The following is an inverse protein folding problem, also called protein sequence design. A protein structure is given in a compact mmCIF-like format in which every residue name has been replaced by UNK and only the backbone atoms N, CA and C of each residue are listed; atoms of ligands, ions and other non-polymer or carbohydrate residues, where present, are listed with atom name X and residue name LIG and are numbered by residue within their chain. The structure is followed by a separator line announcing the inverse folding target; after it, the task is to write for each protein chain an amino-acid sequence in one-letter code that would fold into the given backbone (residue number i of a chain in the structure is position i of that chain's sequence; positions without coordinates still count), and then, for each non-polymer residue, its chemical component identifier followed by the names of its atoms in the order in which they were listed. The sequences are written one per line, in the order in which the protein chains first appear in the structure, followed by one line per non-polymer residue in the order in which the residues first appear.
data_IF_259685625963
#
_entry.id   IF_259685625963
#
_cell.length_a   1.000
_cell.length_b   1.000
_cell.length_c   1.000
_cell.angle_alpha   90.00
_cell.angle_beta   90.00
_cell.angle_gamma   90.00
#
_symmetry.space_group_name_H-M   'P 1'
#
loop_
_entity.id
_entity.type
_entity.pdbx_description
1 polymer ?
#
# COMPACT_ATOMS: atom_id res chain seq x y z
N UNK A 1 23.44 9.97 17.65
CA UNK A 1 23.13 10.02 16.47
C UNK A 1 21.47 9.35 16.70
N UNK A 2 20.75 10.16 17.78
CA UNK A 2 19.30 9.19 17.93
C UNK A 2 18.16 9.91 17.15
N UNK A 3 18.11 8.93 16.44
CA UNK A 3 16.35 9.12 15.63
C UNK A 3 15.21 7.76 16.05
N UNK A 4 15.05 8.31 17.68
CA UNK A 4 13.93 6.83 17.86
C UNK A 4 12.74 7.70 17.27
N UNK A 5 11.88 6.21 16.54
CA UNK A 5 10.57 6.76 16.34
C UNK A 5 9.81 5.15 16.56
N UNK A 6 9.47 5.19 17.88
CA UNK A 6 8.40 4.07 17.50
C UNK A 6 6.87 4.15 17.04
N UNK A 7 6.84 3.73 16.13
CA UNK A 7 5.53 4.63 15.57
C UNK A 7 4.94 2.66 14.77
N UNK A 8 3.14 2.09 15.75
CA UNK A 8 3.05 1.13 15.75
C UNK A 8 1.80 1.44 14.49
N UNK A 9 2.52 0.85 13.53
CA UNK A 9 1.85 0.92 11.86
C UNK A 9 0.89 -0.46 11.95
N UNK A 10 -0.41 -0.15 12.60
CA UNK A 10 -1.03 -1.09 12.33
C UNK A 10 -1.84 -1.29 10.89
N UNK A 11 -1.04 -1.70 10.14
CA UNK A 11 -1.17 -2.72 8.97
C UNK A 11 -2.22 -2.52 7.61
N UNK A 12 -1.72 -2.45 6.80
CA UNK A 12 -2.31 -1.31 5.73
C UNK A 12 -2.18 -2.20 3.93
N UNK A 13 -3.67 -1.37 3.14
CA UNK A 13 -3.21 -1.38 1.79
C UNK A 13 -2.65 -0.80 1.02
N UNK A 14 -1.72 -0.80 -0.16
CA UNK A 14 -1.25 -0.13 -0.77
C UNK A 14 -1.94 -0.62 -2.22
N UNK A 15 -1.41 0.70 -3.37
CA UNK A 15 -1.99 0.82 -4.59
C UNK A 15 -0.60 0.87 -5.39
N UNK A 16 0.40 0.05 -5.14
CA UNK A 16 1.94 0.27 -5.43
C UNK A 16 2.12 -0.69 -6.48
N UNK A 17 1.18 -1.36 -7.38
CA UNK A 17 1.40 -1.94 -8.30
C UNK A 17 1.43 -1.63 -9.87
N UNK A 18 1.82 -2.06 -10.95
CA UNK A 18 1.89 -1.89 -12.03
C UNK A 18 0.55 -2.06 -12.81
N UNK A 19 -0.07 -1.21 -13.79
CA UNK A 19 -1.36 -1.44 -14.37
C UNK A 19 -2.37 -0.23 -13.82
N UNK A 20 -3.77 -0.18 -14.52
CA UNK A 20 -4.92 1.00 -14.08
C UNK A 20 -5.13 1.29 -12.52
N UNK A 21 -4.40 2.66 -12.18
CA UNK A 21 -4.45 2.74 -10.60
C UNK A 21 -6.30 2.32 -10.33
N UNK A 22 -6.38 2.14 -9.34
CA UNK A 22 -8.05 2.38 -8.75
C UNK A 22 -8.85 3.17 -8.96
N UNK A 23 -9.96 3.50 -9.08
CA UNK A 23 -10.86 4.68 -9.43
C UNK A 23 -11.18 4.92 -8.11
N UNK A 24 -11.04 6.42 -8.02
CA UNK A 24 -11.66 7.01 -6.99
C UNK A 24 -12.79 6.58 -5.94
N UNK A 25 -14.02 5.99 -6.14
CA UNK A 25 -14.79 5.55 -5.74
C UNK A 25 -14.30 3.67 -4.93
N UNK A 26 -13.45 3.57 -6.01
CA UNK A 26 -13.12 2.14 -5.16
C UNK A 26 -12.02 2.46 -4.17
N UNK A 27 -11.06 3.79 -4.31
CA UNK A 27 -10.32 4.31 -3.08
C UNK A 27 -11.34 4.50 -1.90
N UNK A 28 -12.44 4.94 -2.11
CA UNK A 28 -13.25 5.59 -0.80
C UNK A 28 -13.80 4.05 -0.05
N UNK A 29 -14.24 3.83 -1.20
CA UNK A 29 -15.22 2.46 -0.59
C UNK A 29 -13.83 1.48 0.33
N UNK A 30 -11.95 1.34 -0.16
CA UNK A 30 -11.03 0.88 0.54
C UNK A 30 -11.17 1.57 1.65
N UNK A 31 -11.18 2.75 1.99
CA UNK A 31 -11.30 3.67 3.10
C UNK A 31 -11.88 2.98 3.90
N UNK A 32 -13.64 2.68 3.86
CA UNK A 32 -14.80 2.11 4.96
C UNK A 32 -14.02 1.06 4.93
N UNK A 33 -13.65 0.15 4.30
CA UNK A 33 -13.22 -1.24 4.25
C UNK A 33 -12.31 -1.31 5.41
N UNK A 34 -10.71 -0.61 5.30
CA UNK A 34 -9.85 -0.61 6.39
C UNK A 34 -10.69 0.15 7.55
N UNK A 35 -11.34 0.85 7.99
CA UNK A 35 -11.38 1.10 8.99
C UNK A 35 -12.15 -0.02 9.53
N UNK A 36 -13.49 -0.74 8.84
CA UNK A 36 -14.22 -1.88 9.43
C UNK A 36 -13.45 -3.11 9.80
N UNK A 37 -12.08 -2.73 9.15
CA UNK A 37 -10.99 -3.97 9.16
C UNK A 37 -10.24 -3.86 10.45
N UNK A 38 -9.89 -2.55 11.35
CA UNK A 38 -9.23 -1.85 12.15
C UNK A 38 -7.79 -1.74 11.44
N UNK A 39 -7.86 -2.12 10.26
CA UNK A 39 -6.48 -1.12 9.18
C UNK A 39 -6.57 0.65 9.45
N UNK A 40 -5.57 0.91 9.24
CA UNK A 40 -5.00 2.07 9.53
C UNK A 40 -4.68 3.78 8.60
N UNK A 41 -3.82 2.72 7.61
CA UNK A 41 -3.02 3.47 6.84
C UNK A 41 -2.98 3.35 5.08
N UNK A 42 -2.83 4.16 4.29
CA UNK A 42 -2.72 3.64 2.91
C UNK A 42 -1.83 4.59 2.16
N UNK A 43 -0.74 4.33 1.50
CA UNK A 43 -0.01 4.91 0.62
C UNK A 43 -0.40 4.74 -0.64
N UNK A 44 -0.76 5.92 -1.26
CA UNK A 44 -0.78 6.51 -2.61
C UNK A 44 0.63 6.21 -3.28
N UNK A 45 1.02 5.09 -4.15
CA UNK A 45 1.96 4.62 -5.33
C UNK A 45 1.84 3.94 -6.49
N UNK A 46 1.09 4.43 -6.98
CA UNK A 46 0.31 3.58 -8.43
C UNK A 46 1.81 3.95 -9.68
N UNK A 47 2.24 3.11 -9.98
CA UNK A 47 3.14 3.60 -10.55
C UNK A 47 3.20 4.17 -12.18
N UNK A 48 1.58 3.78 -12.36
CA UNK A 48 1.44 4.05 -13.56
C UNK A 48 0.51 6.13 -13.85
N UNK A 49 0.58 6.28 -12.42
CA UNK A 49 0.62 7.94 -12.39
C UNK A 49 1.74 8.78 -12.98
N UNK A 50 1.35 9.22 -14.09
CA UNK A 50 2.75 10.55 -14.67
C UNK A 50 3.07 11.27 -13.72
N UNK A 51 2.47 12.01 -12.57
CA UNK A 51 3.13 12.64 -12.10
C UNK A 51 3.53 12.09 -10.59
N UNK A 52 2.96 10.96 -10.95
CA UNK A 52 4.30 10.27 -9.40
C UNK A 52 5.41 9.75 -9.75
N UNK A 53 5.52 9.39 -11.08
CA UNK A 53 6.68 8.59 -11.55
C UNK A 53 7.71 9.14 -12.56
N UNK A 54 6.79 8.91 -14.02
CA UNK A 54 7.92 9.54 -14.85
C UNK A 54 7.54 10.85 -15.06
N UNK A 55 6.64 12.22 -14.65
CA UNK A 55 6.97 13.34 -14.63
C UNK A 55 6.84 13.81 -13.48
N UNK A 56 7.21 13.20 -12.52
CA UNK A 56 7.49 13.65 -10.99
C UNK A 56 7.59 15.16 -10.82
N UNK A 57 8.20 15.68 -11.80
CA UNK A 57 8.68 17.40 -11.98
C UNK A 57 7.53 18.34 -11.86
N UNK A 58 6.22 17.61 -12.69
CA UNK A 58 5.18 18.51 -13.05
C UNK A 58 4.32 18.44 -12.04
N UNK A 59 3.50 19.50 -11.54
CA UNK A 59 2.84 19.64 -10.42
C UNK A 59 1.50 19.20 -10.61
N UNK A 60 0.45 18.62 -10.16
CA UNK A 60 -1.45 18.34 -10.29
C UNK A 60 -1.68 19.39 -10.55
N UNK A 61 -2.71 19.48 -11.49
CA UNK A 61 -3.47 20.76 -11.84
C UNK A 61 -4.77 20.77 -10.52
N UNK A 62 -5.59 21.65 -10.64
CA UNK A 62 -7.04 22.05 -9.44
C UNK A 62 -7.67 20.97 -10.05
N UNK A 63 -8.08 20.28 -11.26
CA UNK A 63 -8.95 18.96 -11.19
C UNK A 63 -8.35 17.69 -10.55
N UNK A 64 -7.04 17.46 -10.51
CA UNK A 64 -6.51 16.27 -10.01
C UNK A 64 -6.25 16.44 -8.57
N UNK A 65 -6.13 17.90 -7.48
CA UNK A 65 -5.67 18.06 -6.55
C UNK A 65 -6.78 17.98 -5.83
N UNK A 66 -7.52 17.25 -5.32
CA UNK A 66 -8.91 17.56 -4.80
C UNK A 66 -8.86 17.17 -2.92
N UNK A 67 -8.75 17.88 -2.53
CA UNK A 67 -8.66 18.07 -0.74
C UNK A 67 -9.44 17.07 -0.08
N UNK A 68 -8.53 16.56 0.86
CA UNK A 68 -9.28 15.50 1.65
C UNK A 68 -8.99 14.88 2.91
N UNK A 69 -9.63 14.72 3.74
CA UNK A 69 -9.54 14.42 5.13
C UNK A 69 -9.90 13.45 5.35
N UNK A 70 -9.32 11.99 4.85
CA UNK A 70 -10.20 10.45 5.86
C UNK A 70 -9.72 10.89 7.13
N UNK A 71 -11.15 10.61 7.96
CA UNK A 71 -11.32 10.80 9.00
C UNK A 71 -10.64 9.87 9.71
N UNK A 72 -10.50 9.15 9.69
CA UNK A 72 -9.36 7.90 10.21
C UNK A 72 -8.21 6.98 9.97
N UNK A 73 -8.10 7.33 8.62
CA UNK A 73 -7.12 6.41 7.84
C UNK A 73 -6.14 7.42 7.01
N UNK A 74 -4.80 7.05 8.01
CA UNK A 74 -3.42 7.73 7.83
C UNK A 74 -3.33 7.40 5.95
N UNK A 75 -3.44 8.62 5.38
CA UNK A 75 -2.88 9.14 4.16
C UNK A 75 -1.81 9.01 3.78
N UNK A 76 -0.94 8.49 2.83
CA UNK A 76 0.64 8.66 3.23
C UNK A 76 1.19 8.65 1.53
N UNK A 77 1.17 9.74 0.78
CA UNK A 77 1.44 10.36 -0.53
C UNK A 77 3.18 9.99 -0.44
N UNK A 78 3.48 8.78 -1.62
CA UNK A 78 4.72 9.20 -2.11
C UNK A 78 4.97 9.63 -3.70
N UNK A 79 6.45 9.45 -3.42
CA UNK A 79 6.84 10.23 -4.65
C UNK A 79 7.85 8.94 -5.01
N UNK A 80 7.83 8.57 -6.74
CA UNK A 80 8.62 7.85 -7.26
C UNK A 80 9.37 8.80 -8.39
N UNK A 81 10.98 9.81 -7.73
CA UNK A 81 12.09 10.72 -8.60
C UNK A 81 13.21 9.59 -9.34
N UNK A 82 13.01 8.57 -8.77
CA UNK A 82 14.45 7.60 -9.27
C UNK A 82 15.11 7.53 -10.51
N UNK A 83 13.66 7.39 -11.57
CA UNK A 83 13.81 7.20 -13.19
C UNK A 83 14.92 8.40 -13.76
N UNK A 84 14.72 9.77 -13.26
CA UNK A 84 15.64 10.37 -13.84
C UNK A 84 16.04 11.85 -13.04
N UNK A 85 15.49 11.49 -11.40
CA UNK A 85 16.34 12.53 -10.59
C UNK A 85 17.97 12.81 -10.75
N UNK A 86 18.29 13.67 -10.80
CA UNK A 86 19.76 14.18 -10.87
C UNK A 86 19.93 14.84 -9.57
N UNK A 87 20.66 13.98 -8.66
CA UNK A 87 21.10 14.10 -7.56
C UNK A 87 21.96 15.54 -7.07
N UNK A 88 22.96 15.95 -7.98
CA UNK A 88 23.48 17.12 -7.90
C UNK A 88 22.96 18.49 -8.36
N UNK A 89 21.81 18.21 -9.32
CA UNK A 89 20.82 19.50 -9.30
C UNK A 89 20.08 19.95 -8.32
N UNK A 90 20.36 21.37 -8.01
CA UNK A 90 19.20 22.03 -7.18
C UNK A 90 18.03 22.40 -7.62
N UNK A 91 17.61 22.27 -9.25
CA UNK A 91 16.36 22.46 -9.82
C UNK A 91 15.49 21.26 -9.36
N UNK A 92 15.82 20.00 -8.90
CA UNK A 92 15.57 18.95 -9.06
C UNK A 92 14.71 18.90 -7.58
N UNK A 93 15.62 19.08 -6.42
CA UNK A 93 15.41 19.50 -5.32
C UNK A 93 14.54 20.25 -5.04
N UNK A 94 14.40 21.22 -5.84
CA UNK A 94 13.42 22.30 -5.61
C UNK A 94 12.20 21.50 -6.30
N UNK A 95 12.44 20.84 -7.43
CA UNK A 95 10.71 20.27 -7.97
C UNK A 95 10.21 19.03 -6.77
N UNK A 96 11.20 18.63 -5.79
CA UNK A 96 10.41 17.56 -5.26
C UNK A 96 9.67 19.01 -4.14
N UNK A 97 10.44 19.92 -3.34
CA UNK A 97 9.73 20.49 -2.19
C UNK A 97 8.80 21.03 -2.82
N UNK A 98 8.38 21.73 -3.76
CA UNK A 98 7.52 22.24 -4.44
C UNK A 98 5.86 21.42 -4.72
N UNK A 99 6.46 19.70 -4.92
CA UNK A 99 5.58 18.96 -5.15
C UNK A 99 5.22 18.44 -3.92
N UNK A 100 5.99 18.51 -2.82
CA UNK A 100 5.33 17.99 -1.54
C UNK A 100 4.34 18.91 -0.57
N UNK A 101 4.86 20.27 -1.03
CA UNK A 101 4.11 21.55 -0.10
C UNK A 101 2.57 21.43 -1.34
N UNK A 102 2.54 21.15 -2.27
CA UNK A 102 1.43 21.36 -3.11
C UNK A 102 0.17 20.44 -2.09
N UNK A 103 1.14 18.54 -1.99
CA UNK A 103 0.20 17.82 -1.31
C UNK A 103 -0.19 17.92 0.17
N UNK A 104 1.09 18.43 0.47
CA UNK A 104 0.62 19.13 2.12
C UNK A 104 0.02 20.32 2.21
N UNK A 105 -0.42 20.87 1.39
CA UNK A 105 -1.76 22.00 1.30
C UNK A 105 -2.81 21.72 0.91
N UNK A 106 -3.45 20.76 0.62
CA UNK A 106 -4.23 19.74 0.46
C UNK A 106 -4.51 18.68 1.40
N UNK A 107 -3.41 18.61 3.02
CA UNK A 107 -3.87 18.20 4.11
C UNK A 107 -2.98 16.87 4.30
N UNK A 108 -2.02 16.68 3.36
CA UNK A 108 -1.13 15.23 3.88
C UNK A 108 -0.61 15.56 4.72
N UNK A 109 -0.17 15.01 5.59
CA UNK A 109 0.96 15.18 6.45
C UNK A 109 2.06 14.02 6.58
N UNK A 110 1.63 12.54 6.11
CA UNK A 110 2.52 11.93 6.23
C UNK A 110 3.08 11.02 4.32
N UNK A 111 4.80 11.02 4.41
CA UNK A 111 5.37 11.55 3.01
C UNK A 111 6.02 10.51 2.62
N UNK A 112 6.34 9.57 1.77
CA UNK A 112 7.64 8.41 1.32
C UNK A 112 8.08 9.28 -0.33
N UNK A 113 9.25 8.60 0.00
CA UNK A 113 10.08 8.74 -1.29
C UNK A 113 10.55 7.18 -1.95
N UNK A 114 10.47 6.87 -3.01
CA UNK A 114 10.62 5.12 -3.28
C UNK A 114 12.01 5.32 -4.54
N UNK A 115 12.53 4.51 -4.04
CA UNK A 115 13.58 4.21 -5.00
C UNK A 115 13.71 3.16 -5.57
N UNK A 116 12.55 2.33 -6.16
CA UNK A 116 12.87 1.20 -6.41
C UNK A 116 12.61 1.16 -7.98
N UNK A 117 13.12 -0.27 -8.06
CA UNK A 117 13.13 -0.02 -9.77
C UNK A 117 13.64 0.70 -10.72
N UNK A 118 15.08 1.19 -10.29
CA UNK A 118 15.97 1.99 -11.02
C UNK A 118 16.67 1.58 -11.16
N UNK A 119 17.28 2.24 -12.63
CA UNK A 119 18.77 1.72 -13.12
C UNK A 119 19.87 2.28 -12.33
N UNK A 120 20.90 0.84 -12.13
CA UNK A 120 22.07 1.28 -11.18
C UNK A 120 23.17 1.73 -11.52
N UNK A 121 23.03 2.91 -13.04
CA UNK A 121 23.97 3.31 -13.79
C UNK A 121 23.77 4.76 -13.50
N UNK A 122 24.33 5.84 -12.81
CA UNK A 122 24.56 6.73 -12.67
C UNK A 122 24.61 7.85 -13.46
N UNK A 123 24.09 8.89 -13.99
CA UNK A 123 23.92 9.40 -14.74
C UNK A 123 25.34 10.12 -14.91
N UNK A 124 25.88 10.92 -16.45
CA UNK A 124 26.70 11.37 -16.31
C UNK A 124 27.07 12.68 -15.74
N UNK A 125 26.24 13.43 -15.14
CA UNK A 125 26.48 14.65 -14.62
C UNK A 125 27.20 14.14 -13.21
N UNK A 126 25.84 12.96 -12.39
CA UNK A 126 26.54 12.41 -10.91
C UNK A 126 28.15 11.92 -11.24
N UNK A 127 28.15 10.94 -12.11
CA UNK A 127 29.37 10.30 -12.32
C UNK A 127 30.50 11.14 -12.03
N UNK A 128 30.43 12.06 -12.84
CA UNK A 128 31.53 13.97 -12.68
C UNK A 128 31.83 14.41 -10.75
N UNK A 129 30.68 13.70 -10.57
CA UNK A 129 30.41 14.88 -9.03
C UNK A 129 30.90 13.17 -7.67
N UNK A 130 30.34 12.23 -7.70
CA UNK A 130 30.71 10.94 -7.13
C UNK A 130 31.28 10.22 -7.50
N UNK A 131 32.20 9.63 -6.95
CA UNK A 131 33.10 8.11 -6.93
C UNK A 131 32.57 7.13 -7.61
N UNK A 132 31.25 6.87 -6.45
CA UNK A 132 30.41 5.60 -6.96
C UNK A 132 28.31 5.48 -7.01
N UNK A 133 27.95 4.70 -7.60
CA UNK A 133 26.66 5.25 -7.07
C UNK A 133 26.30 4.77 -6.15
N UNK A 134 26.65 4.05 -4.96
CA UNK A 134 26.83 3.97 -3.73
C UNK A 134 26.49 5.22 -2.82
N UNK A 135 27.87 6.05 -3.01
CA UNK A 135 27.74 7.60 -3.05
C UNK A 135 26.75 8.54 -2.98
N UNK A 136 26.07 8.40 -4.47
CA UNK A 136 24.72 9.25 -5.63
C UNK A 136 23.68 8.48 -4.74
N UNK A 137 23.26 7.22 -3.81
CA UNK A 137 22.16 7.30 -3.43
C UNK A 137 22.76 7.38 -1.84
N UNK A 138 23.64 7.58 -1.38
CA UNK A 138 23.94 8.66 -0.30
C UNK A 138 23.53 10.13 -0.40
N UNK A 139 23.39 10.34 -1.36
CA UNK A 139 22.57 11.80 -1.43
C UNK A 139 21.29 11.57 -1.91
N UNK A 140 20.72 10.76 -2.19
CA UNK A 140 19.33 10.69 -2.27
C UNK A 140 19.09 10.21 -0.90
N UNK A 141 20.25 10.06 0.03
CA UNK A 141 19.78 9.88 1.83
C UNK A 141 19.71 11.37 1.95
N UNK A 142 20.93 12.02 1.55
CA UNK A 142 20.88 13.38 1.40
C UNK A 142 19.64 14.38 1.48
N UNK A 143 19.22 13.96 0.29
CA UNK A 143 17.87 14.73 -0.19
C UNK A 143 17.17 14.20 0.80
N UNK A 144 16.77 13.45 0.96
CA UNK A 144 15.43 12.95 2.14
C UNK A 144 16.32 13.18 3.27
N UNK A 145 16.80 13.38 3.80
CA UNK A 145 17.56 14.02 4.78
C UNK A 145 16.47 15.83 4.83
N UNK A 146 17.16 16.33 3.59
CA UNK A 146 16.85 17.28 3.52
C UNK A 146 15.60 18.28 3.20
N UNK A 147 14.84 16.85 2.56
CA UNK A 147 12.93 17.18 2.53
C UNK A 147 12.79 16.66 3.91
N UNK A 148 13.39 15.83 4.16
CA UNK A 148 12.86 15.30 6.12
C UNK A 148 12.84 17.07 6.68
N UNK A 149 13.88 17.43 7.02
CA UNK A 149 14.00 18.85 7.68
C UNK A 149 13.24 19.62 7.53
N UNK A 150 12.81 20.35 5.96
CA UNK A 150 12.08 21.18 5.16
C UNK A 150 10.56 20.81 5.44
N UNK A 151 10.27 19.53 5.75
CA UNK A 151 9.05 19.07 5.98
C UNK A 151 8.35 19.03 7.25
N UNK A 152 9.78 19.36 8.14
CA UNK A 152 9.61 19.34 9.98
C UNK A 152 9.91 18.19 10.47
N UNK A 153 10.46 17.23 9.82
CA UNK A 153 10.41 16.07 10.64
C UNK A 153 9.54 14.74 10.22
N UNK A 154 8.67 14.77 8.70
CA UNK A 154 7.63 14.12 8.80
C UNK A 154 8.53 12.53 9.12
N UNK A 155 7.31 11.70 9.46
CA UNK A 155 7.25 10.21 9.28
C UNK A 155 7.96 9.62 7.62
N UNK A 156 9.19 9.38 7.52
CA UNK A 156 9.56 8.13 6.48
C UNK A 156 10.18 7.31 6.90
N UNK A 157 9.37 6.21 5.62
CA UNK A 157 9.63 4.63 5.64
C UNK A 157 10.92 3.89 5.10
N UNK A 158 11.37 3.42 5.48
CA UNK A 158 12.22 2.49 4.46
C UNK A 158 11.73 1.02 4.55
N UNK A 159 11.40 0.67 3.14
CA UNK A 159 10.55 -0.55 3.27
C UNK A 159 10.98 -1.89 2.36
N UNK A 160 11.40 -2.86 2.86
CA UNK A 160 11.70 -4.14 2.43
C UNK A 160 11.15 -4.76 2.38
N UNK A 161 10.78 -5.82 1.17
CA UNK A 161 10.18 -6.64 0.99
C UNK A 161 10.31 -7.95 1.05
N UNK A 162 11.20 -8.45 2.12
CA UNK A 162 11.57 -9.75 2.49
C UNK A 162 12.89 -9.97 1.75
N UNK A 163 12.98 -11.58 2.10
CA UNK A 163 14.09 -11.67 1.20
C UNK A 163 13.99 -11.54 -0.50
N UNK A 164 13.04 -11.87 -1.26
CA UNK A 164 12.57 -11.15 -2.71
C UNK A 164 11.45 -10.57 -2.67
N UNK A 165 11.48 -10.16 -4.01
CA UNK A 165 10.24 -8.94 -4.33
C UNK A 165 9.07 -9.58 -4.05
N UNK A 166 8.33 -11.30 -4.57
CA UNK A 166 7.84 -11.73 -3.72
C UNK A 166 8.05 -12.82 -2.39
N UNK A 167 8.19 -12.63 -1.57
CA UNK A 167 8.43 -13.26 -0.35
C UNK A 167 7.55 -14.40 -0.32
N UNK A 168 7.98 -15.77 -0.26
CA UNK A 168 7.14 -16.89 -0.20
C UNK A 168 6.87 -17.00 1.93
N UNK A 169 7.64 -16.36 2.37
CA UNK A 169 8.13 -16.41 3.79
C UNK A 169 8.62 -15.39 4.17
N UNK A 170 8.28 -14.74 5.00
CA UNK A 170 9.49 -13.47 5.79
C UNK A 170 9.55 -14.10 7.35
N UNK A 171 10.78 -14.23 7.46
CA UNK A 171 10.69 -14.72 8.93
C UNK A 171 11.41 -13.97 9.74
N UNK A 172 11.06 -14.12 11.43
CA UNK A 172 11.74 -13.08 12.38
C UNK A 172 13.50 -12.98 11.95
N UNK A 173 14.00 -13.94 11.94
CA UNK A 173 15.60 -13.79 12.20
C UNK A 173 15.88 -12.85 10.68
N UNK A 174 15.25 -13.05 9.86
CA UNK A 174 15.75 -12.26 8.51
C UNK A 174 14.91 -10.90 8.90
N UNK A 175 14.01 -10.07 9.63
CA UNK A 175 13.71 -9.03 9.68
C UNK A 175 14.87 -8.57 10.91
N UNK A 176 15.52 -9.27 11.66
CA UNK A 176 16.00 -8.86 12.53
C UNK A 176 17.22 -8.90 11.62
N UNK A 177 18.23 -9.11 11.29
CA UNK A 177 19.00 -9.31 10.29
C UNK A 177 19.34 -7.83 9.66
N UNK A 178 18.42 -7.94 8.51
CA UNK A 178 17.94 -6.25 8.13
C UNK A 178 17.38 -5.55 9.24
N UNK A 179 17.20 -5.33 10.72
CA UNK A 179 17.18 -4.33 11.31
C UNK A 179 18.02 -4.16 12.06
N UNK A 180 19.40 -4.78 11.76
CA UNK A 180 20.69 -4.94 12.66
C UNK A 180 21.23 -3.95 11.82
N UNK A 181 21.30 -4.23 10.49
CA UNK A 181 22.05 -3.12 9.17
C UNK A 181 21.52 -1.92 9.17
N UNK A 182 20.10 -1.75 8.57
CA UNK A 182 19.43 -0.54 8.62
C UNK A 182 19.13 0.29 10.37
N UNK A 183 19.37 -0.27 11.74
CA UNK A 183 19.51 0.56 12.45
C UNK A 183 18.07 0.67 13.14
N UNK A 184 17.57 0.04 12.93
CA UNK A 184 15.59 0.48 12.71
C UNK A 184 14.75 -0.98 12.87
N UNK A 185 13.32 -0.95 13.11
CA UNK A 185 12.65 -1.70 12.81
C UNK A 185 11.96 -1.20 11.15
N UNK A 186 12.01 -2.30 10.20
CA UNK A 186 11.38 -1.83 9.00
C UNK A 186 10.41 -2.15 9.36
N UNK A 187 9.66 -1.57 7.90
CA UNK A 187 8.35 -1.35 7.38
C UNK A 187 7.80 -2.42 6.63
N UNK A 188 7.29 -3.31 6.40
CA UNK A 188 7.11 -4.18 5.50
C UNK A 188 6.27 -4.00 4.44
N UNK A 189 6.69 -3.59 2.84
CA UNK A 189 5.93 -3.74 1.80
C UNK A 189 5.97 -4.92 1.07
N UNK A 190 4.75 -5.90 1.41
CA UNK A 190 4.41 -7.00 1.35
C UNK A 190 3.41 -7.04 -0.24
N UNK A 191 4.37 -7.96 -1.25
CA UNK A 191 3.75 -8.14 -2.52
C UNK A 191 3.47 -9.62 -2.94
N UNK A 192 2.89 -10.21 -1.46
CA UNK A 192 2.56 -11.96 -1.63
C UNK A 192 1.38 -11.71 -2.65
N UNK A 193 0.05 -11.06 -2.97
CA UNK A 193 -1.07 -10.95 -3.33
C UNK A 193 -0.68 -9.97 -4.46
N UNK A 194 0.17 -9.53 -4.93
CA UNK A 194 0.74 -8.68 -6.28
C UNK A 194 0.44 -9.77 -7.56
N UNK A 195 0.10 -9.44 -8.43
CA UNK A 195 -0.20 -9.89 -9.66
C UNK A 195 0.19 -8.91 -11.40
N UNK A 196 0.62 -7.85 -10.99
CA UNK A 196 1.36 -7.16 -12.26
C UNK A 196 1.85 -7.76 -12.87
N UNK A 197 3.34 -8.60 -12.34
CA UNK A 197 3.68 -9.14 -13.00
C UNK A 197 3.66 -10.36 -14.05
N UNK A 198 2.13 -10.63 -13.75
CA UNK A 198 1.62 -12.11 -14.87
C UNK A 198 0.11 -11.38 -14.39
N UNK A 199 -0.70 -11.25 -15.70
CA UNK A 199 -2.04 -10.93 -15.57
C UNK A 199 -2.79 -12.28 -15.47
N UNK A 200 -2.30 -12.76 -16.27
CA UNK A 200 -3.15 -14.18 -16.17
C UNK A 200 -3.46 -15.29 -14.60
N UNK A 201 -2.28 -15.00 -13.51
CA UNK A 201 -2.11 -15.17 -12.42
C UNK A 201 -3.40 -14.18 -11.63
N UNK A 202 -4.06 -15.07 -10.39
CA UNK A 202 -4.82 -14.32 -9.33
C UNK A 202 -4.46 -15.17 -8.14
N UNK A 203 -4.30 -13.59 -7.40
CA UNK A 203 -4.23 -14.97 -5.60
C UNK A 203 -5.01 -13.92 -5.07
N UNK A 204 -6.03 -15.28 -4.72
CA UNK A 204 -7.31 -15.08 -3.51
C UNK A 204 -7.08 -16.33 -2.12
N UNK A 205 -5.57 -16.27 -2.49
CA UNK A 205 -5.35 -17.48 -1.07
C UNK A 205 -5.12 -16.63 0.01
N UNK A 206 -5.08 -16.93 1.29
CA UNK A 206 -5.21 -16.35 2.96
C UNK A 206 -3.39 -15.33 2.93
N UNK A 207 -3.59 -14.92 3.60
CA UNK A 207 -2.27 -13.91 4.15
C UNK A 207 -1.53 -15.05 5.65
N UNK A 208 -0.28 -15.93 4.36
CA UNK A 208 0.70 -16.81 5.10
C UNK A 208 1.97 -16.55 4.81
N UNK A 209 3.21 -17.19 5.40
CA UNK A 209 4.39 -17.51 5.72
C UNK A 209 4.69 -15.51 6.57
N UNK A 210 4.05 -15.07 7.24
CA UNK A 210 4.67 -14.22 7.98
C UNK A 210 4.13 -14.67 9.95
N UNK A 211 4.82 -14.85 10.25
CA UNK A 211 4.50 -15.28 11.69
C UNK A 211 3.94 -14.15 12.50
N UNK A 212 3.11 -14.21 13.29
CA UNK A 212 2.20 -13.06 13.94
C UNK A 212 3.30 -12.48 15.10
N UNK A 213 4.44 -13.13 15.74
CA UNK A 213 5.71 -13.05 15.94
C UNK A 213 6.53 -11.52 15.58
N UNK A 214 6.55 -11.75 14.13
CA UNK A 214 6.89 -10.59 13.36
C UNK A 214 6.42 -9.21 13.62
N UNK A 215 5.26 -8.89 14.11
CA UNK A 215 4.96 -7.94 15.05
C UNK A 215 5.39 -7.09 15.45
N UNK A 216 6.37 -8.14 16.49
CA UNK A 216 6.74 -7.43 17.57
C UNK A 216 8.66 -6.77 17.17
N UNK A 217 9.19 -7.06 15.51
CA UNK A 217 10.57 -6.34 15.01
C UNK A 217 10.39 -5.87 14.16
N UNK A 218 8.85 -5.32 13.30
CA UNK A 218 8.46 -4.27 12.41
C UNK A 218 8.17 -3.39 13.00
N UNK A 219 7.86 -2.15 12.14
CA UNK A 219 7.15 -0.80 12.37
C UNK A 219 5.95 -0.98 12.06
N UNK A 220 5.26 -1.90 11.26
CA UNK A 220 4.12 -1.99 10.49
C UNK A 220 4.11 -3.36 9.05
N UNK A 221 3.29 -3.13 8.70
CA UNK A 221 3.16 -4.19 7.49
C UNK A 221 2.25 -3.71 6.72
N UNK A 222 2.62 -3.26 4.78
CA UNK A 222 1.90 -2.48 4.26
C UNK A 222 1.35 -3.89 2.87
N UNK A 223 0.39 -4.16 2.50
CA UNK A 223 0.06 -5.10 1.69
C UNK A 223 0.02 -4.35 0.30
N UNK A 224 0.86 -4.94 -0.98
CA UNK A 224 0.60 -4.57 -2.16
C UNK A 224 0.05 -5.78 -2.71
N UNK A 225 -1.46 -5.77 -3.40
CA UNK A 225 -2.68 -6.56 -3.37
C UNK A 225 -2.86 -6.35 -5.19
N UNK A 226 -3.50 -7.36 -5.43
CA UNK A 226 -3.91 -7.34 -6.98
C UNK A 226 -4.18 -6.41 -7.57
N UNK A 227 -3.67 -6.03 -8.92
CA UNK A 227 -4.59 -4.80 -9.73
C UNK A 227 -6.05 -4.94 -10.00
N UNK A 228 -6.68 -5.97 -9.64
CA UNK A 228 -7.74 -5.74 -9.67
C UNK A 228 -8.56 -5.40 -8.20
N UNK A 229 -9.32 -4.78 -7.95
CA UNK A 229 -10.19 -4.63 -6.74
C UNK A 229 -10.84 -5.40 -5.56
N UNK A 230 -11.90 -6.23 -6.85
CA UNK A 230 -12.34 -6.88 -5.97
C UNK A 230 -12.14 -8.35 -5.65
N UNK A 231 -10.69 -9.09 -6.39
CA UNK A 231 -10.02 -10.03 -6.10
C UNK A 231 -9.32 -9.77 -4.53
N UNK A 232 -9.42 -8.37 -4.26
CA UNK A 232 -8.50 -8.24 -2.87
C UNK A 232 -9.32 -8.45 -1.72
N UNK A 233 -10.35 -8.61 -1.46
CA UNK A 233 -11.25 -9.25 -0.33
C UNK A 233 -10.95 -9.90 0.35
N UNK A 234 -10.37 -11.34 -0.02
CA UNK A 234 -10.01 -12.57 0.74
C UNK A 234 -8.43 -12.31 1.25
N UNK A 235 -7.42 -11.47 0.44
CA UNK A 235 -6.40 -10.62 1.22
C UNK A 235 -6.62 -10.19 2.08
N UNK A 236 -7.22 -8.73 1.98
CA UNK A 236 -7.35 -7.70 2.93
C UNK A 236 -7.95 -8.35 4.39
N UNK A 237 -8.78 -9.01 4.05
CA UNK A 237 -9.27 -9.78 5.36
C UNK A 237 -8.93 -10.94 6.44
N UNK A 238 -7.94 -12.16 5.30
CA UNK A 238 -6.95 -12.81 6.34
C UNK A 238 -5.68 -12.03 6.96
N UNK A 239 -5.43 -10.68 6.30
CA UNK A 239 -4.52 -9.70 6.84
C UNK A 239 -5.40 -9.18 8.04
N UNK A 240 -6.29 -8.46 7.94
CA UNK A 240 -7.07 -8.14 8.75
C UNK A 240 -7.00 -8.75 10.37
N UNK A 241 -7.35 -10.10 9.76
CA UNK A 241 -7.73 -11.43 10.85
C UNK A 241 -6.20 -11.72 11.73
N UNK A 242 -5.36 -11.68 10.80
CA UNK A 242 -3.46 -11.87 11.12
C UNK A 242 -2.97 -10.61 12.19
N UNK A 243 -3.06 -9.32 11.73
CA UNK A 243 -3.26 -7.96 12.65
C UNK A 243 -4.06 -8.09 13.95
N UNK A 244 -5.31 -8.32 13.68
CA UNK A 244 -6.07 -8.73 15.03
C UNK A 244 -5.29 -9.55 15.99
N UNK A 245 -4.51 -10.52 15.56
CA UNK A 245 -4.33 -11.58 16.15
C UNK A 245 -2.89 -11.78 17.10
N UNK A 246 -2.69 -12.08 18.41
CA UNK A 246 -1.46 -11.88 19.17
C UNK A 246 -0.81 -12.99 19.26
N UNK A 247 -0.87 -14.53 18.57
CA UNK A 247 -0.16 -15.72 18.35
C UNK A 247 -0.82 -16.13 17.26
N UNK A 248 0.08 -17.19 16.55
CA UNK A 248 -0.14 -17.87 15.77
C UNK A 248 -1.14 -19.06 16.12
N UNK A 249 -1.83 -19.58 15.49
CA UNK A 249 -2.46 -21.26 15.90
C UNK A 249 -1.38 -22.00 16.39
N UNK A 250 -1.13 -22.69 17.57
CA UNK A 250 -0.81 -24.58 16.96
C UNK A 250 -0.80 -24.98 15.88
N UNK A 251 0.07 -25.58 15.37
CA UNK A 251 0.22 -26.63 13.77
C UNK A 251 -0.39 -27.69 14.08
N UNK A 252 -2.13 -27.81 13.75
CA UNK A 252 -2.38 -29.25 13.95
C UNK A 252 -2.58 -29.61 12.78
N UNK A 253 -1.91 -30.39 12.41
CA UNK A 253 -1.88 -31.50 11.53
C UNK A 253 -3.15 -31.41 10.89
N UNK A 254 -3.52 -31.26 10.06
CA UNK A 254 -4.77 -31.50 9.02
C UNK A 254 -5.81 -32.48 10.24
N UNK A 255 -7.44 -31.82 10.48
CA UNK A 255 -8.03 -32.52 11.04
C UNK A 255 -8.80 -33.39 9.68
N UNK A 256 -8.84 -34.66 9.62
CA UNK A 256 -9.11 -35.24 8.32
C UNK A 256 -10.20 -34.54 7.56
N UNK A 257 -10.50 -34.32 6.47
CA UNK A 257 -11.72 -34.20 6.01
C UNK A 257 -12.82 -35.11 6.46
N UNK A 258 -13.51 -34.83 7.37
CA UNK A 258 -14.68 -35.75 7.53
C UNK A 258 -15.98 -35.09 7.12
N UNK A 259 -16.13 -35.59 5.76
CA UNK A 259 -17.55 -35.61 4.85
C UNK A 259 -18.40 -35.84 6.39
N UNK A 260 -19.34 -35.00 6.87
CA UNK A 260 -20.38 -34.90 7.29
C UNK A 260 -21.51 -33.85 7.45
N UNK A 261 -22.77 -34.12 6.84
CA UNK A 261 -23.73 -33.05 6.99
C UNK A 261 -24.07 -33.23 8.39
N UNK A 262 -23.53 -31.71 9.14
CA UNK A 262 -23.84 -31.52 10.50
C UNK A 262 -23.66 -29.87 10.60
N UNK A 263 -24.97 -29.38 10.17
CA UNK A 263 -25.25 -28.53 10.62
C UNK A 263 -24.60 -28.15 12.74
N UNK A 264 -23.76 -28.03 12.64
CA UNK A 264 -22.81 -27.66 14.30
C UNK A 264 -22.40 -26.28 14.41
N UNK A 265 -23.16 -25.80 14.66
CA UNK A 265 -22.60 -24.33 15.50
C UNK A 265 -20.86 -24.01 14.86
N UNK A 266 -20.75 -23.09 14.65
CA UNK A 266 -19.25 -22.90 14.58
C UNK A 266 -19.05 -22.32 16.20
N UNK A 267 -18.48 -22.82 17.13
CA UNK A 267 -18.39 -22.49 18.26
C UNK A 267 -17.28 -21.64 18.25
N UNK A 268 -17.88 -20.36 18.77
CA UNK A 268 -17.55 -18.86 18.58
C UNK A 268 -16.20 -18.75 19.45
N UNK A 269 -15.55 -19.95 19.89
CA UNK A 269 -14.53 -19.82 21.53
C UNK A 269 -12.93 -20.00 20.52
N UNK A 270 -12.90 -20.24 19.35
CA UNK A 270 -11.56 -19.58 19.22
C UNK A 270 -11.21 -18.46 19.52
N UNK A 271 -10.62 -18.16 20.65
CA UNK A 271 -9.81 -17.07 21.22
C UNK A 271 -9.34 -16.01 20.19
N UNK A 272 -10.18 -14.91 20.19
CA UNK A 272 -9.24 -13.59 19.08
C UNK A 272 -8.36 -13.36 19.10
N UNK A 273 -7.49 -14.55 19.76
CA UNK A 273 -6.05 -14.00 19.96
C UNK A 273 -4.81 -14.89 18.80
N UNK A 274 -5.43 -15.74 18.55
CA UNK A 274 -4.57 -16.73 17.85
C UNK A 274 -4.59 -16.98 16.37
N UNK A 275 -4.15 -16.46 15.06
CA UNK A 275 -4.19 -16.47 13.75
C UNK A 275 -3.70 -17.70 12.90
N UNK A 276 -5.17 -18.81 12.15
CA UNK A 276 -5.16 -19.42 11.62
C UNK A 276 -4.89 -19.40 10.10
N UNK A 277 -4.21 -19.24 8.98
CA UNK A 277 -4.44 -18.93 8.05
C UNK A 277 -5.63 -19.70 6.75
N UNK A 278 -5.66 -20.87 7.47
CA UNK A 278 -6.52 -21.53 6.95
C UNK A 278 -8.14 -21.82 7.81
N UNK A 279 -8.17 -21.22 8.76
CA UNK A 279 -9.77 -20.76 9.48
C UNK A 279 -9.88 -19.91 8.81
N UNK A 280 -8.86 -18.57 8.59
CA UNK A 280 -9.18 -17.16 8.32
C UNK A 280 -10.11 -17.25 6.86
N UNK A 281 -9.17 -17.92 6.12
CA UNK A 281 -9.35 -18.51 4.10
C UNK A 281 -10.97 -18.86 4.48
N UNK A 282 -11.39 -20.19 4.91
CA UNK A 282 -12.96 -20.37 5.33
C UNK A 282 -13.78 -19.29 5.29
N UNK A 283 -13.14 -18.36 6.68
CA UNK A 283 -14.37 -17.43 7.12
C UNK A 283 -14.43 -16.27 6.10
N UNK A 284 -13.02 -15.86 5.22
CA UNK A 284 -13.38 -14.89 4.30
C UNK A 284 -14.41 -15.19 2.89
N UNK A 285 -14.00 -16.76 2.74
CA UNK A 285 -14.32 -17.41 1.12
C UNK A 285 -15.81 -16.96 1.77
N UNK A 286 -16.73 -17.71 3.05
CA UNK A 286 -17.81 -17.35 3.61
C UNK A 286 -18.94 -15.83 3.60
N UNK A 287 -17.67 -14.74 4.17
CA UNK A 287 -18.43 -13.62 3.90
C UNK A 287 -18.03 -12.78 2.51
N UNK A 288 -16.92 -13.49 2.09
CA UNK A 288 -17.53 -12.73 0.36
C UNK A 288 -18.34 -13.48 -0.57
N UNK A 289 -18.84 -14.71 0.22
CA UNK A 289 -20.41 -15.16 -0.79
C UNK A 289 -21.44 -14.43 -0.94
N UNK A 290 -21.56 -13.43 0.91
CA UNK A 290 -22.43 -12.75 0.83
C UNK A 290 -22.39 -11.25 0.25
N UNK A 291 -21.62 -10.75 -0.19
CA UNK A 291 -21.22 -9.97 -1.14
C UNK A 291 -21.78 -9.87 -2.86
N UNK A 292 -21.43 -11.41 -3.13
CA UNK A 292 -21.70 -11.45 -4.45
C UNK A 292 -23.22 -11.64 -4.62
N UNK A 293 -23.92 -12.09 -3.24
CA UNK A 293 -25.68 -12.18 -3.31
C UNK A 293 -26.31 -10.85 -3.04
N UNK A 294 -25.43 -9.97 -2.50
CA UNK A 294 -26.12 -8.31 -2.39
C UNK A 294 -26.37 -7.80 -3.82
N UNK A 295 -27.65 -7.43 -3.83
CA UNK A 295 -28.14 -6.60 -5.07
C UNK A 295 -27.89 -5.28 -4.85
N UNK A 296 -27.37 -4.23 -3.80
CA UNK A 296 -27.72 -3.17 -3.75
C UNK A 296 -26.14 -2.32 -3.93
N UNK A 297 -25.14 -3.16 -3.93
CA UNK A 297 -23.57 -2.88 -4.04
C UNK A 297 -23.06 -4.01 -5.29
N UNK A 298 -23.40 -3.94 -5.96
CA UNK A 298 -22.76 -4.46 -7.27
C UNK A 298 -21.89 -3.19 -7.67
N UNK A 299 -20.39 -3.37 -7.63
CA UNK A 299 -19.59 -2.72 -8.45
C UNK A 299 -19.53 -3.28 -9.65
N UNK A 300 -20.65 -2.46 -11.06
CA UNK A 300 -20.52 -2.85 -11.98
C UNK A 300 -18.89 -2.48 -12.39
N UNK A 301 -18.53 -3.78 -13.29
CA UNK A 301 -17.48 -3.56 -13.87
C UNK A 301 -17.68 -2.32 -14.93
N UNK A 302 -16.35 -1.04 -14.61
CA UNK A 302 -16.65 -0.03 -15.85
C UNK A 302 -17.37 -1.11 -17.60
N UNK A 303 -18.34 -0.78 -18.01
CA UNK A 303 -18.71 -1.10 -19.02
C UNK A 303 -17.55 -0.44 -19.94
N UNK A 304 -16.75 -1.49 -20.90
CA UNK A 304 -16.02 -1.53 -21.80
C UNK A 304 -16.62 -0.27 -22.97
N UNK A 305 -16.17 0.87 -22.40
CA UNK A 305 -16.85 1.65 -23.83
C UNK A 305 -15.54 2.26 -24.56
N UNK A 306 -15.78 1.11 -25.93
CA UNK A 306 -14.90 1.02 -26.91
C UNK A 306 -14.99 2.61 -27.44
N UNK A 307 -13.65 3.69 -27.59
CA UNK A 307 -13.33 4.58 -27.97
C UNK A 307 -14.65 5.00 -29.34
N UNK A 308 -15.30 5.69 -28.72
CA UNK A 308 -16.78 6.31 -29.78
C UNK A 308 -16.57 8.12 -29.53
N UNK A 309 -16.62 8.72 -30.66
CA UNK A 309 -16.27 9.92 -30.76
C UNK A 309 -17.31 10.79 -29.92
N UNK A 310 -16.76 12.05 -29.73
CA UNK A 310 -17.25 13.24 -28.88
C UNK A 310 -18.79 13.81 -29.57
N UNK A 311 -19.59 13.84 -28.53
CA UNK A 311 -21.33 14.28 -28.90
C UNK A 311 -21.30 15.15 -27.32
N UNK A 312 -21.69 16.31 -27.62
CA UNK A 312 -22.38 17.56 -26.81
C UNK A 312 -23.32 17.30 -25.85
N UNK A 313 -22.75 17.87 -24.45
CA UNK A 313 -23.62 17.13 -23.18
C UNK A 313 -25.20 18.09 -23.49
N UNK A 314 -26.03 17.05 -22.74
CA UNK A 314 -27.43 17.39 -22.38
C UNK A 314 -27.72 17.51 -20.96
N UNK A 315 -28.53 18.41 -20.84
CA UNK A 315 -28.76 18.56 -19.10
C UNK A 315 -29.71 17.92 -18.70
N UNK A 316 -29.33 17.37 -17.44
CA UNK A 316 -30.65 17.38 -15.90
C UNK A 316 -30.19 16.43 -15.33
N UNK A 317 -29.18 16.56 -14.09
CA UNK A 317 -29.22 15.59 -13.22
C UNK A 317 -29.02 16.21 -11.51
N UNK A 318 -30.35 16.04 -10.86
CA UNK A 318 -30.38 16.71 -9.64
C UNK A 318 -29.53 15.90 -8.59
N UNK A 319 -28.48 16.97 -8.02
CA UNK A 319 -27.24 16.56 -7.44
C UNK A 319 -27.98 16.54 -5.77
N UNK A 320 -27.88 15.03 -5.58
CA UNK A 320 -27.88 14.83 -3.98
C UNK A 320 -26.77 15.38 -3.66
N UNK A 321 -26.37 16.90 -2.48
CA UNK A 321 -25.47 17.28 -2.26
C UNK A 321 -24.68 15.92 -1.06
N UNK A 322 -23.60 15.47 -1.02
CA UNK A 322 -23.16 15.06 0.37
C UNK A 322 -21.62 15.73 0.40
N UNK A 323 -21.35 16.69 1.46
CA UNK A 323 -20.22 17.30 1.66
C UNK A 323 -19.20 16.56 2.69
N UNK A 324 -18.75 15.47 1.73
CA UNK A 324 -17.61 14.26 2.18
C UNK A 324 -16.50 14.34 1.27
N UNK A 325 -15.53 15.16 1.81
CA UNK A 325 -13.97 15.47 0.89
C UNK A 325 -13.51 14.14 0.76
N UNK A 326 -13.15 13.86 -0.86
CA UNK A 326 -12.13 12.52 -0.74
C UNK A 326 -11.04 12.48 -1.54
N UNK A 327 -9.66 12.20 -1.44
CA UNK A 327 -8.55 12.67 -2.01
C UNK A 327 -8.95 12.35 -3.38
N UNK A 328 -9.01 13.43 -4.61
CA UNK A 328 -8.29 13.29 -5.99
C UNK A 328 -6.53 13.68 -5.88
N UNK A 329 -6.56 12.32 -6.15
CA UNK A 329 -5.04 12.17 -6.79
C UNK A 329 -4.98 11.09 -7.77
#
# INVERSE_FOLDING_TARGET
MEIFLNVYCRTSSLSGFYGRPWTFEQRKHLFSRLNRLGLNTYVYAPKDDLKHRPQWRIPYNDEEAESAKASDITFVYSLSPGIDIVYSKFEDLTCIKSKLDQVRMLGCESFALLFDDIECEMNETDKQRFSSFVAAQVRSVFVTNEIYEYLGRPRFFFCPTGPRVISRHITVEHVQSVASVIIRKPLIWDNLHANDYDQKRVFMGDFSGRPVALKKEISGLLINPSCKYELNFVPLRTFADWNASTQDASFIDSIPYKNNNASKSIDSSCSSETYDPLLSLRKAVFLWAEEFNCVSHRTRPPVYQAETKIETPDDSCSLVNTNDGWYAL
#
